data_IF_349252899769
#
_entry.id   IF_349252899769
#
_cell.length_a   1.000
_cell.length_b   1.000
_cell.length_c   1.000
_cell.angle_alpha   90.00
_cell.angle_beta   90.00
_cell.angle_gamma   90.00
#
_symmetry.space_group_name_H-M   'P 1'
#
loop_
_entity.id
_entity.type
_entity.pdbx_description
1 polymer ?
#
# COMPACT_ATOMS: atom_id res chain seq x y z
N UNK A 1 61.99 47.49 17.03
CA UNK A 1 61.04 47.17 15.55
C UNK A 1 60.57 45.68 15.71
N UNK A 2 59.07 45.51 15.68
CA UNK A 2 57.87 46.30 15.45
C UNK A 2 57.07 45.05 15.50
N UNK A 3 55.87 45.47 15.99
CA UNK A 3 54.73 45.51 16.09
C UNK A 3 54.00 43.98 14.78
N UNK A 4 52.74 43.05 15.32
CA UNK A 4 51.14 42.96 15.46
C UNK A 4 50.60 42.16 16.40
N UNK A 5 49.54 41.86 17.39
CA UNK A 5 49.13 41.62 17.53
C UNK A 5 47.83 41.19 16.32
N UNK A 6 47.40 40.03 15.95
CA UNK A 6 46.09 39.71 15.52
C UNK A 6 45.51 38.58 15.74
N UNK A 7 44.26 38.10 16.64
CA UNK A 7 43.71 37.57 17.19
C UNK A 7 42.81 36.70 15.99
N UNK A 8 42.08 35.78 16.03
CA UNK A 8 40.85 35.40 14.97
C UNK A 8 40.66 34.30 14.26
N UNK A 9 39.96 33.14 14.30
CA UNK A 9 39.36 32.14 13.68
C UNK A 9 40.51 30.77 13.80
N UNK A 10 39.69 29.74 14.28
CA UNK A 10 38.97 28.71 13.32
C UNK A 10 37.87 28.17 14.35
N UNK A 11 37.42 28.26 14.85
CA UNK A 11 35.49 27.89 15.18
C UNK A 11 35.27 26.92 13.95
N UNK A 12 36.00 25.82 13.51
CA UNK A 12 34.92 25.36 12.35
C UNK A 12 35.46 23.83 12.82
N UNK A 13 34.95 22.61 13.90
CA UNK A 13 35.10 21.50 14.18
C UNK A 13 33.95 20.62 14.44
N UNK A 14 32.83 21.49 14.55
CA UNK A 14 31.89 20.95 15.22
C UNK A 14 30.65 21.47 14.06
N UNK A 15 30.63 21.12 13.05
CA UNK A 15 29.50 20.72 12.29
C UNK A 15 29.61 19.69 10.93
N UNK A 16 29.79 18.34 11.63
CA UNK A 16 30.22 17.08 10.42
C UNK A 16 29.02 15.76 11.64
N UNK A 17 28.01 16.03 12.06
CA UNK A 17 27.32 15.20 12.92
C UNK A 17 25.99 15.37 13.64
N UNK A 18 25.17 16.07 12.35
CA UNK A 18 23.73 17.04 12.63
C UNK A 18 22.50 16.06 11.15
N UNK A 19 23.27 15.88 9.92
CA UNK A 19 22.89 15.42 8.94
C UNK A 19 22.48 14.10 8.69
N UNK A 20 22.32 13.18 9.39
CA UNK A 20 22.16 11.80 9.36
C UNK A 20 20.99 10.89 10.05
N UNK A 21 20.55 11.90 11.06
CA UNK A 21 19.14 11.27 12.20
C UNK A 21 17.70 11.78 11.25
N UNK A 22 17.81 12.25 9.92
CA UNK A 22 16.54 12.78 9.71
C UNK A 22 15.95 11.55 8.51
N UNK A 23 16.47 10.81 8.14
CA UNK A 23 15.91 9.55 7.12
C UNK A 23 15.22 8.64 7.60
N UNK A 24 15.34 8.21 8.49
CA UNK A 24 15.32 7.15 9.46
C UNK A 24 13.65 6.28 9.01
N UNK A 25 12.98 7.35 9.49
CA UNK A 25 11.45 6.88 9.38
C UNK A 25 10.70 6.94 8.20
N UNK A 26 11.33 7.43 7.22
CA UNK A 26 10.34 6.47 5.83
C UNK A 26 10.63 5.06 5.41
N UNK A 27 11.97 4.58 5.64
CA UNK A 27 11.88 3.58 5.19
C UNK A 27 11.19 2.40 5.37
N UNK A 28 10.65 2.68 6.71
CA UNK A 28 9.75 1.16 6.73
C UNK A 28 8.45 1.36 6.40
N UNK A 29 7.91 2.32 6.11
CA UNK A 29 6.60 2.62 4.89
C UNK A 29 6.34 2.07 3.84
N UNK A 30 7.19 2.32 2.99
CA UNK A 30 8.17 1.98 1.79
C UNK A 30 8.12 0.32 1.33
N UNK A 31 8.33 -0.05 2.69
CA UNK A 31 8.66 -1.59 2.62
C UNK A 31 7.52 -1.98 2.92
N UNK A 32 6.65 -1.64 3.86
CA UNK A 32 5.20 -2.40 4.10
C UNK A 32 4.57 -1.94 2.73
N UNK A 33 4.43 -0.89 1.79
CA UNK A 33 4.09 -0.33 0.64
C UNK A 33 4.69 -1.78 -0.63
N UNK A 34 5.86 -1.96 -0.85
CA UNK A 34 5.89 -3.25 -1.42
C UNK A 34 5.77 -4.00 -1.43
N UNK A 35 5.49 -3.97 -0.20
CA UNK A 35 4.42 -5.91 0.44
C UNK A 35 3.45 -6.46 -0.58
N UNK A 36 2.62 -5.15 -1.11
CA UNK A 36 1.26 -5.62 -1.33
C UNK A 36 1.17 -6.00 -3.18
N UNK A 37 2.52 -5.79 -4.11
CA UNK A 37 3.06 -6.20 -5.22
C UNK A 37 2.95 -7.65 -5.06
N UNK A 38 2.43 -7.91 -5.89
CA UNK A 38 1.67 -9.75 -6.61
C UNK A 38 0.18 -9.88 -6.50
N UNK A 39 0.78 -11.40 -7.17
CA UNK A 39 -0.67 -11.96 -7.28
C UNK A 39 -1.04 -12.73 -6.71
N UNK A 40 -2.07 -12.46 -6.11
CA UNK A 40 -3.31 -13.06 -4.75
C UNK A 40 -3.94 -14.23 -5.00
N UNK A 41 -4.32 -15.11 -4.98
CA UNK A 41 -5.67 -15.94 -5.00
C UNK A 41 -6.32 -16.40 -4.04
N UNK A 42 -7.49 -16.28 -4.12
CA UNK A 42 -8.59 -16.76 -2.71
C UNK A 42 -10.08 -17.06 -3.11
N UNK A 43 -10.43 -17.37 -1.78
CA UNK A 43 -12.31 -17.52 -2.13
C UNK A 43 -12.68 -16.46 -1.12
N UNK A 44 -13.61 -16.00 -1.47
CA UNK A 44 -14.01 -15.00 -1.08
C UNK A 44 -15.89 -15.46 -0.61
N UNK A 45 -16.43 -15.48 0.55
CA UNK A 45 -17.20 -16.20 0.76
C UNK A 45 -18.61 -15.20 0.65
N UNK A 46 -19.15 -16.00 -0.60
CA UNK A 46 -20.64 -15.54 -1.07
C UNK A 46 -20.31 -14.79 -2.20
N UNK A 47 -18.88 -14.41 -3.29
CA UNK A 47 -19.26 -13.66 -4.36
C UNK A 47 -18.14 -14.74 -5.14
N UNK A 48 -17.54 -15.53 -4.28
CA UNK A 48 -16.48 -16.91 -5.17
C UNK A 48 -14.72 -16.59 -5.35
N UNK A 49 -14.67 -17.42 -6.10
CA UNK A 49 -12.92 -16.81 -6.38
C UNK A 49 -12.26 -15.75 -6.73
N UNK A 50 -11.65 -15.05 -6.22
CA UNK A 50 -10.84 -13.76 -6.49
C UNK A 50 -9.78 -13.97 -6.83
N UNK A 51 -8.85 -13.53 -8.04
CA UNK A 51 -7.59 -13.35 -8.21
C UNK A 51 -7.21 -11.44 -8.25
N UNK A 52 -6.62 -11.14 -7.21
CA UNK A 52 -5.85 -10.41 -7.24
C UNK A 52 -4.61 -9.53 -7.78
N UNK A 53 -4.45 -8.72 -9.06
CA UNK A 53 -2.68 -8.58 -9.46
C UNK A 53 -2.45 -7.18 -8.86
N UNK A 54 -1.38 -6.84 -7.80
CA UNK A 54 -1.19 -5.71 -7.76
C UNK A 54 0.06 -5.27 -8.32
N UNK A 55 0.12 -5.19 -9.44
CA UNK A 55 1.13 -4.51 -10.45
C UNK A 55 2.65 -3.35 -10.13
N UNK A 56 1.82 -2.90 -9.10
CA UNK A 56 2.54 -1.46 -8.35
C UNK A 56 1.95 -0.88 -7.08
N UNK A 57 2.49 -0.36 -6.58
CA UNK A 57 2.02 1.18 -5.71
C UNK A 57 2.96 2.27 -6.10
N UNK A 58 1.29 3.52 -5.82
CA UNK A 58 1.98 4.96 -6.77
C UNK A 58 2.88 5.45 -5.09
N UNK A 59 2.96 6.13 -4.93
CA UNK A 59 3.78 7.29 -3.99
C UNK A 59 2.69 7.51 -3.24
N UNK A 60 1.45 7.80 -3.39
CA UNK A 60 0.44 8.58 -2.45
C UNK A 60 -0.72 7.02 -2.06
N UNK A 61 0.29 5.84 -2.47
CA UNK A 61 -0.32 4.68 -1.55
C UNK A 61 -1.38 3.88 -2.45
N UNK A 62 -1.93 4.95 -3.72
CA UNK A 62 -2.68 4.13 -4.61
C UNK A 62 -2.10 3.10 -5.10
N UNK A 63 -3.48 2.04 -5.57
CA UNK A 63 -2.84 0.04 -6.24
C UNK A 63 -2.85 0.55 -7.75
N UNK A 64 -1.97 0.28 -8.42
CA UNK A 64 -2.42 -0.59 -9.78
C UNK A 64 -2.13 -1.92 -10.12
N UNK A 65 -3.05 -2.22 -11.25
CA UNK A 65 -3.34 -3.64 -11.64
C UNK A 65 -5.05 -4.38 -11.78
N UNK A 66 -5.29 -5.28 -11.30
CA UNK A 66 -6.71 -5.62 -11.47
C UNK A 66 -7.00 -6.67 -10.66
N UNK A 67 -8.55 -6.60 -10.42
CA UNK A 67 -9.14 -8.15 -9.61
C UNK A 67 -10.30 -8.71 -10.87
N UNK A 68 -9.79 -9.66 -10.68
CA UNK A 68 -10.64 -10.82 -11.37
C UNK A 68 -11.60 -12.08 -10.66
N UNK A 69 -13.01 -11.64 -11.09
CA UNK A 69 -13.95 -12.89 -10.37
C UNK A 69 -14.23 -14.13 -11.45
N UNK A 70 -13.78 -15.31 -10.90
CA UNK A 70 -13.65 -16.62 -12.02
C UNK A 70 -15.12 -16.67 -11.99
N UNK A 71 -16.28 -16.86 -11.35
CA UNK A 71 -17.56 -16.98 -11.43
C UNK A 71 -18.59 -16.18 -12.42
N UNK A 72 -17.68 -14.67 -12.30
CA UNK A 72 -18.67 -13.59 -12.56
C UNK A 72 -18.05 -13.35 -14.05
N UNK A 73 -16.46 -14.10 -14.79
CA UNK A 73 -16.10 -13.19 -15.60
C UNK A 73 -15.57 -12.00 -15.35
N UNK A 74 -15.64 -11.20 -14.19
CA UNK A 74 -15.67 -9.60 -13.96
C UNK A 74 -13.78 -9.64 -13.40
N UNK A 75 -13.78 -8.68 -14.37
CA UNK A 75 -12.20 -8.00 -14.34
C UNK A 75 -12.59 -6.45 -14.12
N UNK A 76 -12.10 -6.00 -13.02
CA UNK A 76 -11.95 -4.57 -12.81
C UNK A 76 -10.01 -4.05 -12.49
N UNK A 77 -10.34 -3.38 -13.27
CA UNK A 77 -9.02 -2.44 -12.75
C UNK A 77 -8.58 -1.30 -11.85
N UNK A 78 -7.85 -1.14 -11.17
CA UNK A 78 -7.79 -0.42 -10.21
C UNK A 78 -7.44 1.28 -11.11
N UNK A 79 -8.14 1.88 -10.07
CA UNK A 79 -8.42 3.91 -10.76
C UNK A 79 -8.70 4.57 -9.80
N UNK A 80 -8.79 5.83 -9.30
CA UNK A 80 -9.49 6.61 -8.45
C UNK A 80 -10.31 7.00 -7.71
N UNK A 81 -11.54 6.09 -8.57
CA UNK A 81 -12.70 5.77 -7.81
C UNK A 81 -13.16 4.07 -8.34
N UNK A 82 -14.16 4.14 -7.22
CA UNK A 82 -14.68 2.80 -7.63
C UNK A 82 -15.79 3.01 -8.64
N UNK A 83 -16.48 2.50 -9.86
CA UNK A 83 -17.06 2.41 -10.67
C UNK A 83 -17.66 0.99 -11.56
N UNK A 84 -18.66 0.83 -11.03
CA UNK A 84 -19.36 -0.70 -11.64
C UNK A 84 -19.47 -0.37 -13.34
N UNK A 85 -19.72 0.38 -13.72
CA UNK A 85 -20.07 1.02 -15.14
C UNK A 85 -18.69 0.67 -15.99
N UNK A 86 -17.59 1.43 -15.13
CA UNK A 86 -16.45 1.47 -15.99
C UNK A 86 -15.28 0.43 -15.39
N UNK A 87 -16.07 -0.75 -14.29
CA UNK A 87 -15.42 -1.78 -14.29
C UNK A 87 -14.05 -1.38 -13.58
N UNK A 88 -14.46 -0.43 -12.73
CA UNK A 88 -12.83 0.32 -11.42
C UNK A 88 -12.99 0.22 -10.56
N UNK A 89 -11.99 -0.77 -9.44
CA UNK A 89 -12.33 -0.43 -7.91
C UNK A 89 -10.82 0.15 -7.83
N UNK A 90 -11.07 0.99 -6.59
CA UNK A 90 -10.18 1.99 -5.75
C UNK A 90 -9.73 0.97 -4.98
N UNK A 91 -8.34 0.97 -4.87
CA UNK A 91 -7.09 0.46 -4.06
C UNK A 91 -6.15 1.72 -3.23
N UNK A 92 -6.09 1.15 -2.05
CA UNK A 92 -4.83 2.55 -1.43
C UNK A 92 -4.35 1.79 -0.25
N UNK A 93 -3.30 1.89 -0.36
CA UNK A 93 -2.04 1.52 0.88
C UNK A 93 -1.88 2.21 2.12
N UNK A 94 -2.28 2.11 2.97
CA UNK A 94 -2.31 3.29 4.25
C UNK A 94 -1.97 2.53 5.35
N UNK A 95 -1.15 2.87 6.18
CA UNK A 95 -0.49 2.17 7.45
C UNK A 95 -0.25 0.87 7.81
N UNK A 96 0.09 0.28 6.58
CA UNK A 96 0.21 -1.96 5.98
C UNK A 96 -0.92 -2.29 5.90
N UNK A 97 -2.12 -1.56 5.37
CA UNK A 97 -3.59 -1.97 5.41
C UNK A 97 -3.69 -1.34 3.80
N UNK A 98 -4.26 -2.50 3.30
CA UNK A 98 -5.15 -2.35 2.04
C UNK A 98 -6.70 -2.06 1.92
N UNK A 99 -6.77 -1.43 1.04
CA UNK A 99 -8.38 -1.08 1.53
C UNK A 99 -8.81 -1.16 -0.28
N UNK A 100 -9.76 -1.97 -0.48
CA UNK A 100 -10.23 -1.84 -1.81
C UNK A 100 -11.81 -1.69 -1.83
N UNK A 101 -12.44 -0.97 -2.41
CA UNK A 101 -13.45 -0.58 -2.86
C UNK A 101 -13.71 -0.76 -4.00
N UNK A 102 -14.59 -2.44 -4.09
CA UNK A 102 -14.99 -2.57 -5.57
C UNK A 102 -15.82 -2.48 -6.46
N UNK A 103 -15.65 -2.30 -7.75
CA UNK A 103 -16.82 -2.34 -8.46
C UNK A 103 -17.99 -2.34 -8.43
N UNK A 104 -18.11 -3.78 -8.12
CA UNK A 104 -19.80 -4.30 -7.61
C UNK A 104 -20.31 -4.08 -6.10
N UNK A 105 -19.81 -3.24 -5.45
CA UNK A 105 -19.87 -2.77 -4.55
C UNK A 105 -18.69 -3.58 -3.16
N UNK A 106 -18.91 -3.35 -2.40
CA UNK A 106 -18.21 -3.95 -1.09
C UNK A 106 -16.67 -3.58 -0.96
N UNK A 107 -16.24 -3.36 0.25
CA UNK A 107 -15.04 -3.22 0.61
C UNK A 107 -14.35 -4.55 1.73
N UNK A 108 -12.79 -4.11 0.87
CA UNK A 108 -11.88 -5.11 1.22
C UNK A 108 -11.08 -4.12 2.32
N UNK A 109 -10.96 -4.94 3.40
CA UNK A 109 -9.70 -4.11 4.03
C UNK A 109 -8.64 -5.27 4.82
N UNK A 110 -7.59 -5.02 3.99
CA UNK A 110 -6.51 -6.18 4.09
C UNK A 110 -5.30 -5.45 4.92
N UNK A 111 -4.55 -6.88 5.49
CA UNK A 111 -3.17 -6.59 5.63
C UNK A 111 -2.57 -7.85 5.15
N UNK A 112 -1.40 -7.93 5.53
CA UNK A 112 -0.43 -8.83 5.36
C UNK A 112 -0.32 -9.44 6.00
N UNK A 113 -0.37 -10.83 5.80
CA UNK A 113 0.10 -11.74 7.12
C UNK A 113 0.73 -12.92 6.51
N UNK A 114 2.59 -13.20 6.81
CA UNK A 114 2.87 -14.16 6.17
C UNK A 114 3.02 -13.92 4.82
N UNK A 115 2.78 -15.18 3.87
CA UNK A 115 2.40 -15.37 2.65
C UNK A 115 1.15 -14.66 2.04
N UNK A 116 0.31 -14.32 2.69
CA UNK A 116 -0.88 -13.97 2.23
C UNK A 116 -1.21 -12.93 2.59
N UNK A 117 -2.42 -12.30 1.98
CA UNK A 117 -3.06 -11.11 2.46
C UNK A 117 -4.53 -11.69 3.56
N UNK A 118 -4.79 -11.69 4.30
CA UNK A 118 -6.23 -11.61 5.28
C UNK A 118 -6.82 -10.08 6.29
N UNK A 119 -7.94 -10.41 6.39
CA UNK A 119 -8.47 -9.32 6.71
C UNK A 119 -10.30 -9.31 6.50
N UNK A 120 -10.72 -8.49 6.36
CA UNK A 120 -12.70 -8.66 6.18
C UNK A 120 -12.99 -8.23 4.70
N UNK A 121 -14.33 -8.79 4.36
CA UNK A 121 -14.57 -7.95 3.03
C UNK A 121 -16.41 -7.32 3.42
N UNK A 122 -16.45 -6.47 3.33
CA UNK A 122 -17.87 -6.35 3.64
C UNK A 122 -18.50 -5.83 2.19
N UNK A 123 -20.27 -6.11 2.39
CA UNK A 123 -21.06 -5.61 1.32
C UNK A 123 -22.25 -5.16 1.81
N UNK A 124 -22.75 -4.20 1.65
CA UNK A 124 -23.95 -3.20 2.69
C UNK A 124 -23.74 -3.70 4.22
N UNK A 125 -24.99 -4.35 4.49
CA UNK A 125 -24.80 -4.31 6.39
C UNK A 125 -24.95 -6.00 6.11
N UNK A 126 -25.42 -6.36 4.99
CA UNK A 126 -25.51 -8.00 5.72
C UNK A 126 -24.57 -9.20 5.83
N UNK A 127 -23.50 -8.27 4.52
CA UNK A 127 -22.24 -9.46 4.35
C UNK A 127 -20.94 -8.55 5.19
N UNK A 128 -20.60 -9.43 6.20
CA UNK A 128 -19.13 -9.16 6.35
C UNK A 128 -18.28 -9.95 7.18
N UNK A 129 -17.45 -11.12 6.06
CA UNK A 129 -16.66 -12.15 6.31
C UNK A 129 -14.90 -12.24 6.42
N UNK A 130 -14.57 -13.00 6.97
CA UNK A 130 -13.10 -12.98 6.75
C UNK A 130 -13.07 -13.31 5.44
N UNK A 131 -11.50 -12.74 5.09
CA UNK A 131 -10.94 -12.91 3.61
C UNK A 131 -9.96 -13.69 3.79
N UNK A 132 -9.45 -14.29 2.86
CA UNK A 132 -7.79 -14.96 3.05
C UNK A 132 -7.24 -14.98 1.60
N UNK A 133 -6.81 -14.27 0.98
CA UNK A 133 -5.95 -14.32 -0.09
C UNK A 133 -4.60 -15.16 -0.30
N UNK A 134 -4.26 -15.96 -0.72
CA UNK A 134 -2.72 -16.48 -0.94
C UNK A 134 -2.03 -15.70 -1.94
N UNK A 135 -0.48 -16.01 -1.75
CA UNK A 135 -0.10 -15.54 -2.88
C UNK A 135 -0.40 -16.87 -4.25
N UNK A 136 -0.21 -16.57 -5.15
CA UNK A 136 -0.09 -17.09 -6.84
C UNK A 136 1.09 -17.08 -7.21
#
# INVERSE_FOLDING_TARGET
MGLILRRGETTRRLLIAAFLAALGTGALAQQAAGSFVGTWKGDVPGIGEATLVISALRSDGQVEGRMEFALQGFVSTFADKADSAKRTNKGTVSDGTLTIEAALGGRYVLQRTGDGLSGRYTRGTTLDVPVTLRKY
#
